data_IF_213345642925
#
_entry.id   IF_213345642925
#
_cell.length_a   1.000
_cell.length_b   1.000
_cell.length_c   1.000
_cell.angle_alpha   90.00
_cell.angle_beta   90.00
_cell.angle_gamma   90.00
#
_symmetry.space_group_name_H-M   'P 1'
#
loop_
_entity.id
_entity.type
_entity.pdbx_description
1 polymer ?
#
# COMPACT_ATOMS: atom_id res chain seq x y z
N UNK A 1 -5.23 -8.23 -9.82
CA UNK A 1 -4.60 -7.22 -9.92
C UNK A 1 -5.60 -5.80 -10.53
N UNK A 2 -6.24 -5.08 -10.56
CA UNK A 2 -7.34 -4.30 -11.50
C UNK A 2 -5.89 -3.42 -12.48
N UNK A 3 -5.90 -3.70 -14.18
CA UNK A 3 -5.47 -3.17 -14.75
C UNK A 3 -4.20 -3.75 -15.23
N UNK A 4 -2.73 -3.40 -15.55
CA UNK A 4 -1.59 -3.84 -16.23
C UNK A 4 -0.25 -3.98 -14.42
N UNK A 5 -0.59 -2.87 -14.24
CA UNK A 5 0.18 -3.23 -12.56
C UNK A 5 1.13 -2.14 -12.97
N UNK A 6 1.49 -1.73 -14.23
CA UNK A 6 2.79 -0.83 -14.48
C UNK A 6 2.28 0.22 -14.60
N UNK A 7 1.46 0.74 -13.38
CA UNK A 7 1.48 2.13 -12.78
C UNK A 7 2.60 2.42 -11.67
N UNK A 8 2.63 3.14 -10.81
CA UNK A 8 3.81 3.56 -10.27
C UNK A 8 2.62 3.66 -8.77
N UNK A 9 2.97 3.37 -7.25
CA UNK A 9 2.52 3.71 -6.20
C UNK A 9 3.60 3.86 -5.15
N UNK A 10 3.79 5.12 -4.58
CA UNK A 10 4.84 5.23 -3.32
C UNK A 10 4.39 4.66 -2.14
N UNK A 11 4.79 4.23 -1.43
CA UNK A 11 5.00 3.84 -0.25
C UNK A 11 5.54 4.84 0.33
N UNK A 12 5.86 4.70 1.59
CA UNK A 12 6.33 5.00 2.80
C UNK A 12 6.68 3.78 3.94
N UNK A 13 7.87 3.60 4.75
CA UNK A 13 8.68 2.67 5.62
C UNK A 13 7.98 3.48 7.04
N UNK A 14 7.49 2.57 7.66
CA UNK A 14 7.28 3.66 9.35
C UNK A 14 8.58 3.75 9.59
N UNK A 15 9.26 3.42 9.88
CA UNK A 15 10.51 3.40 10.50
C UNK A 15 11.17 5.37 9.67
N UNK A 16 11.03 5.51 8.10
CA UNK A 16 11.16 6.45 7.78
C UNK A 16 10.16 7.30 8.06
N UNK A 17 9.25 7.27 8.26
CA UNK A 17 8.26 8.06 8.70
C UNK A 17 8.42 8.70 9.76
N UNK A 18 8.94 7.42 10.88
CA UNK A 18 9.03 8.39 12.28
C UNK A 18 10.58 9.13 12.28
N UNK A 19 11.02 9.31 11.53
CA UNK A 19 12.55 9.47 11.22
C UNK A 19 12.10 11.02 10.47
N UNK A 20 10.94 11.23 9.89
CA UNK A 20 10.72 12.68 9.19
C UNK A 20 9.97 13.47 10.31
N UNK A 21 9.16 12.29 11.12
CA UNK A 21 8.58 13.37 12.56
C UNK A 21 9.56 13.60 13.06
N UNK A 22 10.38 12.96 13.90
CA UNK A 22 11.80 13.26 14.53
C UNK A 22 12.36 14.47 13.82
N UNK A 23 12.51 14.31 12.97
CA UNK A 23 13.67 15.90 12.15
C UNK A 23 12.26 16.88 12.50
N UNK A 24 11.06 17.12 12.22
CA UNK A 24 10.27 18.32 12.41
C UNK A 24 10.06 18.62 13.98
N UNK A 25 10.19 17.34 14.73
CA UNK A 25 10.52 17.65 16.73
C UNK A 25 11.76 18.49 16.69
N UNK A 26 13.04 18.14 15.67
CA UNK A 26 14.11 18.83 16.23
C UNK A 26 14.83 20.31 15.44
N UNK A 27 14.23 19.87 14.96
CA UNK A 27 14.34 21.56 13.88
C UNK A 27 14.07 22.63 14.23
N UNK A 28 14.62 23.96 14.07
CA UNK A 28 14.03 25.11 14.62
C UNK A 28 12.60 25.12 13.67
N UNK A 29 11.94 25.91 14.30
CA UNK A 29 10.31 26.43 14.08
C UNK A 29 10.22 26.84 12.38
N UNK A 30 11.01 27.38 12.54
CA UNK A 30 10.89 28.23 10.78
C UNK A 30 11.55 27.76 9.67
N UNK A 31 12.11 26.30 9.75
CA UNK A 31 12.62 25.00 9.29
C UNK A 31 11.18 24.31 9.25
N UNK A 32 10.50 23.89 9.68
CA UNK A 32 9.48 22.84 10.04
C UNK A 32 8.12 23.68 10.32
N UNK A 33 7.87 25.00 10.20
CA UNK A 33 6.62 25.41 9.62
C UNK A 33 6.18 25.56 7.90
N UNK A 34 6.13 24.30 7.91
CA UNK A 34 5.79 24.14 6.47
C UNK A 34 4.71 22.73 6.40
N UNK A 35 4.53 22.56 4.80
CA UNK A 35 3.89 20.87 4.53
C UNK A 35 4.82 20.07 3.82
N UNK A 36 5.43 18.87 3.96
CA UNK A 36 6.33 18.25 3.51
C UNK A 36 5.42 16.80 2.75
N UNK A 37 6.24 16.87 1.60
CA UNK A 37 5.65 15.25 1.15
C UNK A 37 6.96 14.31 1.65
N UNK A 38 6.48 12.97 2.01
CA UNK A 38 7.61 12.22 2.84
C UNK A 38 7.09 10.67 2.04
N UNK A 39 8.27 9.96 1.56
CA UNK A 39 7.86 8.79 0.53
C UNK A 39 9.11 8.00 0.43
N UNK A 40 9.17 6.89 0.00
CA UNK A 40 10.17 6.22 -0.89
C UNK A 40 10.72 6.90 -2.33
N UNK A 41 11.82 7.04 -1.70
CA UNK A 41 12.76 7.51 -2.97
C UNK A 41 12.79 6.46 -4.66
N UNK A 42 12.85 5.37 -4.08
CA UNK A 42 13.26 4.22 -4.70
C UNK A 42 12.05 2.86 -4.50
N UNK A 43 10.97 3.55 -6.02
CA UNK A 43 9.93 2.44 -6.29
C UNK A 43 9.33 1.54 -7.55
N UNK A 44 9.01 1.24 -8.05
CA UNK A 44 8.78 0.11 -9.64
C UNK A 44 7.38 0.60 -9.52
N UNK A 45 6.75 -0.66 -10.92
CA UNK A 45 5.38 -0.47 -10.67
C UNK A 45 4.69 -1.25 -9.22
N UNK A 46 3.81 -1.11 -9.74
CA UNK A 46 3.00 -1.92 -8.68
C UNK A 46 3.12 -3.16 -9.15
N UNK A 47 2.79 -3.89 -9.80
CA UNK A 47 2.95 -5.62 -9.97
C UNK A 47 4.55 -5.78 -9.49
N UNK A 48 5.71 -5.03 -9.81
CA UNK A 48 7.08 -5.49 -9.73
C UNK A 48 7.24 -5.33 -8.07
N UNK A 49 6.64 -4.31 -7.33
CA UNK A 49 6.53 -4.37 -5.90
C UNK A 49 6.12 -5.55 -5.25
N UNK A 50 5.16 -5.75 -5.63
CA UNK A 50 4.10 -6.30 -4.84
C UNK A 50 4.29 -7.72 -5.24
N UNK A 51 5.14 -8.49 -6.29
CA UNK A 51 5.23 -9.45 -6.98
C UNK A 51 6.90 -10.17 -6.37
N UNK A 52 7.23 -9.00 -5.38
CA UNK A 52 8.66 -8.95 -5.03
C UNK A 52 8.17 -9.95 -3.69
N UNK A 53 7.00 -9.38 -2.99
CA UNK A 53 6.49 -9.64 -1.85
C UNK A 53 6.25 -11.44 -2.27
N UNK A 54 5.12 -12.14 -3.34
CA UNK A 54 4.78 -13.15 -3.36
C UNK A 54 6.10 -14.14 -4.01
N UNK A 55 7.27 -13.52 -4.25
CA UNK A 55 8.12 -14.35 -4.36
C UNK A 55 8.91 -14.98 -3.29
N UNK A 56 8.76 -13.75 -2.50
CA UNK A 56 9.26 -13.93 -1.13
C UNK A 56 8.49 -15.37 0.23
N UNK A 57 7.10 -15.08 -0.74
CA UNK A 57 6.46 -16.11 0.31
C UNK A 57 6.72 -17.11 -0.58
N UNK A 58 7.40 -17.57 -1.28
CA UNK A 58 7.85 -19.20 -2.11
C UNK A 58 6.57 -20.48 -2.48
N UNK A 59 5.72 -19.54 -2.74
CA UNK A 59 4.11 -20.46 -3.23
C UNK A 59 4.53 -20.44 -4.54
N UNK A 60 5.22 -19.16 -5.49
CA UNK A 60 5.69 -19.68 -6.99
C UNK A 60 4.24 -18.67 -7.49
N UNK A 61 3.46 -17.88 -6.87
CA UNK A 61 2.13 -17.65 -7.36
C UNK A 61 2.62 -16.01 -7.60
N UNK A 62 1.99 -15.78 -8.60
CA UNK A 62 2.32 -14.93 -9.84
C UNK A 62 0.95 -13.77 -10.00
N UNK A 63 1.04 -11.79 -10.10
CA UNK A 63 0.41 -11.49 -10.05
C UNK A 63 -0.66 -11.26 -12.05
N UNK A 64 -1.46 -11.71 -11.25
CA UNK A 64 -2.64 -11.33 -12.41
C UNK A 64 -2.83 -10.38 -12.82
N UNK A 65 -2.89 -9.40 -13.94
CA UNK A 65 -3.52 -8.50 -13.95
C UNK A 65 -4.96 -8.41 -15.28
N UNK A 66 -5.83 -7.92 -14.49
CA UNK A 66 -7.38 -8.12 -15.42
C UNK A 66 -7.34 -6.76 -16.09
N UNK A 67 -8.28 -6.34 -16.90
CA UNK A 67 -8.62 -5.34 -18.16
C UNK A 67 -9.21 -4.55 -17.48
N UNK A 68 -9.17 -3.24 -16.88
CA UNK A 68 -9.55 -1.98 -15.81
C UNK A 68 -10.78 -1.78 -16.11
N UNK A 69 -11.44 -1.96 -17.42
CA UNK A 69 -12.85 -1.09 -17.75
C UNK A 69 -13.79 -2.34 -16.85
N UNK A 70 -13.47 -3.45 -17.39
CA UNK A 70 -14.93 -4.28 -17.18
C UNK A 70 -14.86 -4.55 -15.94
N UNK A 71 -13.48 -4.72 -15.27
CA UNK A 71 -13.70 -4.74 -13.62
C UNK A 71 -14.63 -3.95 -13.21
N UNK A 72 -14.22 -2.83 -13.25
CA UNK A 72 -14.31 -1.12 -12.99
C UNK A 72 -15.96 -1.55 -12.91
N UNK A 73 -16.31 -1.13 -14.52
CA UNK A 73 -17.91 -1.43 -14.43
C UNK A 73 -18.38 -2.90 -13.45
N UNK A 74 -18.23 -4.01 -13.53
CA UNK A 74 -18.55 -5.01 -12.69
C UNK A 74 -18.28 -4.52 -10.96
N UNK A 75 -17.67 -3.81 -10.91
CA UNK A 75 -17.30 -3.14 -9.52
C UNK A 75 -18.30 -2.18 -9.09
N UNK A 76 -18.67 -1.22 -10.10
CA UNK A 76 -19.88 -0.09 -9.68
C UNK A 76 -21.31 -0.73 -9.72
N UNK A 77 -21.53 -1.81 -11.01
CA UNK A 77 -22.63 -2.75 -10.75
C UNK A 77 -22.82 -2.95 -9.17
N UNK A 78 -21.90 -3.75 -8.83
CA UNK A 78 -21.90 -4.39 -7.15
C UNK A 78 -21.96 -3.42 -6.30
N UNK A 79 -21.61 -2.13 -6.48
CA UNK A 79 -21.24 -0.94 -5.75
C UNK A 79 -22.61 -0.77 -5.58
N UNK A 80 -23.81 -0.45 -7.02
CA UNK A 80 -25.02 -0.11 -7.13
C UNK A 80 -26.10 -1.20 -6.20
N UNK A 81 -25.51 -2.77 -6.38
CA UNK A 81 -26.54 -3.22 -5.61
C UNK A 81 -26.01 -3.52 -3.96
N UNK A 82 -25.19 -2.95 -3.66
CA UNK A 82 -24.35 -2.53 -2.65
C UNK A 82 -23.78 -3.82 -1.84
N UNK A 83 -23.30 -4.51 -2.58
CA UNK A 83 -22.79 -5.73 -2.56
C UNK A 83 -21.14 -5.22 -2.72
N UNK A 84 -20.50 -4.68 -3.01
CA UNK A 84 -19.28 -4.23 -3.50
C UNK A 84 -18.47 -4.16 -2.09
N UNK A 85 -17.71 -4.81 -1.61
CA UNK A 85 -17.15 -4.46 -0.31
C UNK A 85 -15.85 -3.33 -0.83
N UNK A 86 -15.95 -2.95 -1.91
CA UNK A 86 -14.36 -1.72 -2.20
C UNK A 86 -15.87 -0.29 -2.18
N UNK A 87 -14.88 0.53 -1.82
CA UNK A 87 -15.14 1.98 -2.11
C UNK A 87 -14.63 2.88 -3.91
N UNK A 88 -15.28 3.30 -4.08
CA UNK A 88 -15.85 3.65 -5.28
C UNK A 88 -14.32 3.98 -5.99
N UNK A 89 -13.84 5.22 -4.80
CA UNK A 89 -12.18 5.90 -5.00
C UNK A 89 -10.80 4.55 -5.35
N UNK A 90 -11.11 3.35 -4.08
CA UNK A 90 -10.28 2.09 -4.30
C UNK A 90 -9.73 1.85 -6.03
N UNK A 91 -11.23 1.65 -6.51
CA UNK A 91 -11.13 0.97 -8.08
C UNK A 91 -10.69 1.83 -9.02
N UNK A 92 -11.32 3.00 -8.70
CA UNK A 92 -11.43 4.47 -9.72
C UNK A 92 -9.48 4.61 -9.93
N UNK A 93 -9.18 4.78 -8.71
CA UNK A 93 -7.97 5.10 -8.87
C UNK A 93 -6.46 4.02 -8.79
N UNK A 94 -7.26 2.54 -9.24
CA UNK A 94 -6.28 1.56 -8.34
C UNK A 94 -5.13 1.54 -9.87
N UNK A 95 -5.34 2.18 -11.12
CA UNK A 95 -4.54 1.87 -12.30
C UNK A 95 -3.66 3.25 -12.50
N UNK A 96 -4.16 4.25 -11.78
CA UNK A 96 -3.41 5.44 -11.60
C UNK A 96 -1.96 5.44 -11.09
N UNK A 97 -1.52 6.23 -11.61
CA UNK A 97 0.18 6.82 -10.48
C UNK A 97 -0.33 7.82 -9.30
N UNK A 98 0.30 7.24 -8.30
CA UNK A 98 0.06 8.01 -6.88
C UNK A 98 1.74 8.04 -6.24
N UNK A 99 2.08 9.26 -6.99
CA UNK A 99 3.93 9.65 -5.99
C UNK A 99 4.03 10.94 -6.03
N UNK A 100 4.38 11.25 -4.94
CA UNK A 100 4.76 13.16 -4.86
C UNK A 100 6.66 12.98 -4.90
N UNK A 101 6.41 14.24 -5.00
CA UNK A 101 8.04 14.68 -4.87
C UNK A 101 8.66 15.16 -3.62
N UNK A 102 9.38 14.38 -2.97
CA UNK A 102 10.13 14.06 -1.40
C UNK A 102 11.38 15.37 -1.22
N UNK A 103 11.43 16.22 -2.78
CA UNK A 103 12.40 16.68 -3.10
C UNK A 103 12.69 17.65 -1.58
N UNK A 104 11.79 18.48 -1.44
CA UNK A 104 11.57 19.58 -0.04
C UNK A 104 11.49 19.28 0.84
N UNK A 105 11.68 17.65 1.02
CA UNK A 105 12.14 17.52 2.67
C UNK A 105 12.93 16.63 2.65
N UNK A 106 13.74 16.41 1.63
CA UNK A 106 15.12 16.08 1.87
C UNK A 106 16.21 17.40 2.06
N UNK A 107 15.47 18.34 1.41
CA UNK A 107 16.45 19.57 1.37
C UNK A 107 16.34 20.50 2.40
N UNK A 108 15.24 20.64 2.71
CA UNK A 108 14.78 21.22 4.48
C UNK A 108 14.71 20.83 5.43
N UNK A 109 14.06 19.74 5.92
CA UNK A 109 14.45 18.75 7.13
C UNK A 109 15.24 17.86 6.52
N UNK A 110 16.27 17.19 5.90
CA UNK A 110 17.52 16.13 5.64
C UNK A 110 16.60 15.07 5.64
N UNK A 111 15.14 14.50 4.75
CA UNK A 111 14.56 13.82 4.97
C UNK A 111 15.65 12.48 4.09
N UNK A 112 15.98 11.43 4.48
CA UNK A 112 16.95 10.23 3.59
C UNK A 112 15.98 8.85 3.77
N UNK A 113 15.07 8.67 3.23
CA UNK A 113 14.65 6.80 3.43
C UNK A 113 15.24 6.30 3.10
N UNK A 114 15.06 5.14 3.31
CA UNK A 114 16.47 4.04 3.92
C UNK A 114 15.83 2.98 2.85
N UNK A 115 14.31 2.64 2.88
CA UNK A 115 13.98 1.73 2.13
C UNK A 115 13.08 2.25 0.96
N UNK A 116 13.31 1.15 0.13
CA UNK A 116 12.49 1.29 -1.28
C UNK A 116 10.89 0.69 -1.16
N UNK A 117 10.14 1.08 -1.70
CA UNK A 117 8.47 -0.06 -1.78
C UNK A 117 8.98 -1.16 -1.55
N UNK A 118 9.60 -2.04 -2.26
CA UNK A 118 10.06 -3.60 -2.07
C UNK A 118 10.37 -3.88 -0.92
N UNK A 119 11.77 -3.13 -0.02
CA UNK A 119 11.71 -3.32 1.58
C UNK A 119 10.56 -3.14 2.05
N UNK A 120 9.88 -2.50 2.02
CA UNK A 120 9.00 -1.80 3.24
C UNK A 120 7.76 -2.96 3.30
N UNK A 121 7.34 -3.73 1.55
CA UNK A 121 6.75 -4.37 1.56
C UNK A 121 6.90 -5.96 2.28
N UNK A 122 8.22 -5.88 1.96
CA UNK A 122 9.09 -7.37 2.97
C UNK A 122 9.18 -7.20 4.12
N UNK A 123 9.52 -5.98 4.55
CA UNK A 123 9.84 -5.87 6.34
C UNK A 123 8.13 -6.16 7.11
N UNK A 124 7.38 -5.58 5.76
CA UNK A 124 5.79 -5.66 6.45
C UNK A 124 5.32 -6.80 6.45
N UNK A 125 5.55 -7.55 5.24
CA UNK A 125 5.56 -9.46 4.87
C UNK A 125 5.67 -10.29 6.31
N UNK A 126 7.15 -10.00 6.58
CA UNK A 126 7.93 -10.62 7.70
C UNK A 126 7.70 -10.62 9.08
N UNK A 127 7.13 -9.24 9.31
CA UNK A 127 6.65 -8.47 10.69
C UNK A 127 5.50 -9.17 10.88
N UNK A 128 4.79 -9.57 9.61
CA UNK A 128 3.11 -9.92 9.64
C UNK A 128 3.21 -11.79 10.04
N UNK A 129 4.06 -12.49 9.28
CA UNK A 129 4.59 -13.59 9.25
C UNK A 129 4.77 -13.42 10.88
N UNK A 130 5.61 -13.27 11.65
CA UNK A 130 6.18 -13.40 13.05
C UNK A 130 5.04 -12.87 13.60
N UNK A 131 3.81 -11.88 13.59
CA UNK A 131 3.19 -11.71 14.44
C UNK A 131 1.76 -12.65 14.38
N UNK A 132 1.44 -13.84 13.16
CA UNK A 132 0.00 -14.04 12.91
C UNK A 132 -0.74 -13.99 13.70
N UNK A 133 -0.53 -15.16 14.65
CA UNK A 133 -1.29 -15.77 16.14
C UNK A 133 -2.21 -15.10 17.04
N UNK A 134 -1.27 -13.02 16.80
CA UNK A 134 -2.11 -12.46 17.18
C UNK A 134 -3.10 -11.73 16.60
N UNK A 135 -3.31 -12.45 15.15
CA UNK A 135 -3.96 -12.11 14.31
C UNK A 135 -5.38 -13.12 14.35
N UNK A 136 -5.03 -14.25 14.61
CA UNK A 136 -5.99 -14.96 14.78
C UNK A 136 -7.50 -14.93 15.61
N UNK A 137 -7.63 -14.50 16.79
CA UNK A 137 -8.33 -14.43 17.37
C UNK A 137 -9.01 -12.80 17.90
N UNK A 138 -8.58 -11.80 16.71
CA UNK A 138 -8.86 -10.26 17.39
C UNK A 138 -10.56 -10.25 16.30
N UNK A 139 -11.52 -9.95 17.31
CA UNK A 139 -12.72 -9.54 17.14
C UNK A 139 -12.82 -8.19 17.02
N UNK A 140 -13.58 -7.20 16.11
CA UNK A 140 -13.51 -5.71 16.36
C UNK A 140 -13.81 -5.28 15.10
N UNK A 141 -14.43 -4.05 14.97
CA UNK A 141 -14.34 -3.17 13.81
C UNK A 141 -12.51 -1.95 14.17
N UNK A 142 -11.44 -2.33 13.62
CA UNK A 142 -10.40 -1.75 13.64
C UNK A 142 -9.24 -2.36 12.42
N UNK A 143 -8.67 -0.72 12.00
CA UNK A 143 -7.41 -1.14 11.32
C UNK A 143 -6.37 -2.71 11.04
N UNK A 144 -6.64 -3.48 12.32
CA UNK A 144 -5.90 -4.83 13.10
C UNK A 144 -7.07 -6.16 12.71
N UNK A 145 -7.94 -5.70 12.72
CA UNK A 145 -8.96 -6.80 12.33
C UNK A 145 -9.43 -7.11 10.58
N UNK A 146 -9.20 -8.24 10.04
CA UNK A 146 -9.66 -8.38 8.73
C UNK A 146 -10.87 -8.24 8.46
N UNK A 147 -11.54 -7.57 7.91
CA UNK A 147 -12.43 -7.09 7.32
C UNK A 147 -13.48 -8.30 6.83
N UNK A 148 -14.16 -8.25 6.80
CA UNK A 148 -15.14 -9.33 6.33
C UNK A 148 -14.94 -9.23 4.76
N UNK A 149 -14.71 -10.01 3.70
CA UNK A 149 -14.09 -10.24 2.23
C UNK A 149 -15.31 -10.21 1.76
N UNK A 150 -16.97 -10.25 1.90
CA UNK A 150 -17.97 -10.88 1.47
C UNK A 150 -17.95 -11.30 0.26
N UNK A 151 -17.95 -11.52 -0.95
CA UNK A 151 -17.82 -12.54 -2.20
C UNK A 151 -16.47 -13.05 -2.47
N UNK A 152 -15.71 -11.75 -2.19
CA UNK A 152 -14.41 -12.07 -2.44
C UNK A 152 -13.36 -12.82 -1.53
N UNK A 153 -13.91 -13.47 -0.66
CA UNK A 153 -13.78 -14.77 0.27
C UNK A 153 -13.90 -15.67 -0.47
N UNK A 154 -14.95 -15.95 -1.21
CA UNK A 154 -15.87 -17.18 -2.41
C UNK A 154 -14.66 -16.96 -3.19
N UNK A 155 -13.92 -16.14 -4.37
CA UNK A 155 -13.18 -15.79 -4.57
C UNK A 155 -11.89 -16.62 -4.80
N UNK A 156 -11.32 -16.18 -3.53
CA UNK A 156 -10.41 -17.01 -2.86
C UNK A 156 -10.04 -18.61 -3.06
N UNK A 157 -10.86 -18.85 -2.93
CA UNK A 157 -11.46 -20.18 -2.83
C UNK A 157 -10.49 -20.84 -4.38
N UNK A 158 -11.00 -20.29 -5.19
CA UNK A 158 -10.45 -20.16 -6.94
C UNK A 158 -9.00 -20.08 -7.21
N UNK A 159 -8.19 -19.09 -6.38
CA UNK A 159 -6.93 -18.97 -6.28
C UNK A 159 -5.93 -18.78 -5.03
#
# INVERSE_FOLDING_TARGET
MIGSGNNRYQLLDVEDLCEAIWSCMTLPDEVVNDTFNVGAKDFETMKKDYQAVLDAAGYGKRIIGFPSRPVIWALRFLEFLRLSPLYKWVYETACEDSFVSIEKAETKIGFKPKFSNQQALLRNFDWYKANLDSFKNQNGVSHRVPWKQGILGLIKKFF
#
